data_IF_065476531490
#
_entry.id   IF_065476531490
#
_cell.length_a   1.000
_cell.length_b   1.000
_cell.length_c   1.000
_cell.angle_alpha   90.00
_cell.angle_beta   90.00
_cell.angle_gamma   90.00
#
_symmetry.space_group_name_H-M   'P 1'
#
loop_
_entity.id
_entity.type
_entity.pdbx_description
1 polymer ?
#
# COMPACT_ATOMS: atom_id res chain seq x y z
N UNK A 1 12.78 -8.03 -56.61
CA UNK A 1 14.27 -7.63 -56.34
C UNK A 1 14.43 -6.83 -55.49
N UNK A 2 15.54 -7.47 -54.28
CA UNK A 2 16.47 -6.57 -53.61
C UNK A 2 15.72 -5.37 -52.75
N UNK A 3 15.10 -5.41 -51.45
CA UNK A 3 16.03 -6.12 -50.22
C UNK A 3 17.74 -5.77 -50.37
N UNK A 4 17.85 -4.56 -50.42
CA UNK A 4 18.93 -3.87 -49.59
C UNK A 4 19.28 -2.27 -49.25
N UNK A 5 19.39 -1.89 -48.19
CA UNK A 5 20.12 -1.01 -47.77
C UNK A 5 19.46 -0.49 -46.24
N UNK A 6 19.67 -1.51 -44.92
CA UNK A 6 19.80 -0.85 -44.04
C UNK A 6 21.44 -1.32 -43.51
N UNK A 7 21.42 0.16 -43.24
CA UNK A 7 22.77 1.01 -42.51
C UNK A 7 23.62 2.19 -43.20
N UNK A 8 24.12 3.16 -41.90
CA UNK A 8 24.43 3.97 -42.43
C UNK A 8 23.09 5.07 -42.39
N UNK A 9 23.02 5.65 -41.46
CA UNK A 9 23.49 6.61 -40.41
C UNK A 9 23.09 6.83 -38.95
N UNK A 10 23.74 6.12 -38.10
CA UNK A 10 23.63 5.95 -36.99
C UNK A 10 24.81 7.31 -36.69
N UNK A 11 24.43 8.58 -36.35
CA UNK A 11 25.09 9.81 -36.29
C UNK A 11 24.27 10.88 -35.61
N UNK A 12 23.79 11.05 -34.50
CA UNK A 12 23.31 12.66 -33.69
C UNK A 12 22.29 12.18 -32.51
N UNK A 13 22.93 12.74 -31.11
CA UNK A 13 23.92 13.24 -30.82
C UNK A 13 23.68 13.18 -29.51
N UNK A 14 25.25 12.56 -28.42
CA UNK A 14 25.06 12.70 -26.99
C UNK A 14 25.12 13.68 -26.55
N UNK A 15 24.36 14.63 -26.19
CA UNK A 15 24.57 15.97 -25.15
C UNK A 15 24.87 15.67 -23.77
N UNK A 16 25.94 15.15 -23.51
CA UNK A 16 26.58 15.25 -22.22
C UNK A 16 26.53 16.68 -22.00
N UNK A 17 25.51 17.33 -20.96
CA UNK A 17 26.06 18.10 -20.30
C UNK A 17 26.46 17.89 -18.49
N UNK A 18 27.79 18.28 -18.43
CA UNK A 18 28.09 17.95 -17.04
C UNK A 18 28.30 19.58 -16.40
N UNK A 19 27.35 19.75 -15.67
CA UNK A 19 27.56 20.74 -14.55
C UNK A 19 28.71 20.28 -13.41
N UNK A 20 29.39 21.03 -13.20
CA UNK A 20 30.74 20.97 -12.25
C UNK A 20 30.31 22.24 -11.15
N UNK A 21 29.87 21.85 -10.60
CA UNK A 21 30.19 21.94 -8.97
C UNK A 21 31.00 23.95 -8.22
N UNK A 22 30.03 24.18 -7.48
CA UNK A 22 30.64 25.27 -6.75
C UNK A 22 30.85 25.20 -5.22
N UNK A 23 31.73 24.74 -5.00
CA UNK A 23 31.88 24.50 -3.00
C UNK A 23 31.93 25.77 -3.06
N UNK A 24 30.92 26.53 -2.04
CA UNK A 24 31.33 27.32 -1.20
C UNK A 24 31.83 27.07 0.28
N UNK A 25 33.13 26.94 0.26
CA UNK A 25 34.16 27.32 1.81
C UNK A 25 34.22 28.28 2.20
N UNK A 26 33.33 29.05 3.05
CA UNK A 26 33.94 29.76 3.84
C UNK A 26 33.79 29.52 5.40
N UNK A 27 35.14 29.17 6.15
CA UNK A 27 35.33 29.17 7.32
C UNK A 27 35.52 30.63 7.74
N UNK A 28 34.89 30.75 9.31
CA UNK A 28 35.61 31.66 10.48
C UNK A 28 35.91 30.72 11.43
N UNK A 29 36.74 31.68 11.98
CA UNK A 29 37.27 31.13 13.16
C UNK A 29 36.84 30.27 14.28
N UNK A 30 37.60 29.15 15.06
CA UNK A 30 37.38 28.91 16.46
C UNK A 30 37.40 29.64 17.24
N UNK A 31 36.69 29.60 18.85
CA UNK A 31 36.76 29.98 20.22
C UNK A 31 36.68 29.25 20.90
N UNK A 32 37.74 28.58 21.65
CA UNK A 32 37.82 27.38 22.45
C UNK A 32 36.93 28.00 23.35
N UNK A 33 36.32 27.06 24.66
CA UNK A 33 36.82 25.87 25.38
C UNK A 33 36.26 25.88 26.52
N UNK A 34 35.20 24.98 26.88
CA UNK A 34 34.88 24.21 28.49
C UNK A 34 34.70 22.85 28.16
N UNK A 35 35.62 22.50 28.64
CA UNK A 35 35.91 20.79 29.06
C UNK A 35 34.83 20.23 29.83
N UNK A 36 33.99 19.03 29.57
CA UNK A 36 33.58 18.23 30.75
C UNK A 36 33.22 17.22 30.18
N UNK A 37 34.52 16.51 29.97
CA UNK A 37 34.36 14.75 29.63
C UNK A 37 34.20 13.76 31.20
N UNK A 38 32.22 13.47 31.04
CA UNK A 38 32.97 12.47 32.40
C UNK A 38 31.52 11.50 32.29
N UNK A 39 31.65 10.70 31.82
CA UNK A 39 30.53 9.07 31.82
C UNK A 39 30.44 8.50 33.02
N UNK A 40 29.09 7.57 32.88
CA UNK A 40 28.19 7.46 34.19
C UNK A 40 28.32 7.00 35.44
N UNK A 41 28.09 6.79 36.51
CA UNK A 41 27.26 5.56 37.20
C UNK A 41 27.02 6.09 38.81
N UNK A 42 26.02 5.51 38.55
CA UNK A 42 25.53 4.78 40.05
C UNK A 42 24.05 6.37 40.36
N UNK A 43 22.74 5.26 41.27
CA UNK A 43 22.42 4.01 41.54
C UNK A 43 21.34 3.78 41.58
N UNK A 44 20.96 2.37 41.55
CA UNK A 44 19.67 1.84 41.87
C UNK A 44 18.63 2.37 42.73
N UNK A 45 17.41 2.85 42.58
CA UNK A 45 16.41 2.43 43.41
C UNK A 45 15.35 1.96 43.00
N UNK A 46 15.33 0.57 43.77
CA UNK A 46 14.16 -0.32 43.71
C UNK A 46 12.68 0.24 44.47
N UNK A 47 11.72 0.77 43.62
CA UNK A 47 10.37 0.53 44.40
C UNK A 47 9.45 0.05 43.97
N UNK A 48 8.71 -0.94 43.83
CA UNK A 48 8.23 -1.99 43.40
C UNK A 48 6.68 -0.98 43.56
N UNK A 49 5.83 -0.97 42.37
CA UNK A 49 4.51 -0.89 42.00
C UNK A 49 3.19 -0.12 41.49
N UNK A 50 2.38 -0.51 40.42
CA UNK A 50 1.32 -0.33 40.44
C UNK A 50 1.32 0.73 39.52
N UNK A 51 1.36 0.57 37.63
CA UNK A 51 0.14 1.21 36.89
C UNK A 51 -0.85 2.21 36.67
N UNK A 52 -0.85 2.43 35.74
CA UNK A 52 -1.46 4.15 34.82
C UNK A 52 0.03 5.16 34.24
N UNK A 53 0.56 4.83 33.39
CA UNK A 53 0.96 5.49 32.73
C UNK A 53 0.42 6.38 31.43
N UNK A 54 -0.82 7.16 31.27
CA UNK A 54 -1.52 7.01 30.36
C UNK A 54 -0.43 8.16 29.84
N UNK A 55 0.52 8.38 28.56
CA UNK A 55 0.72 8.72 27.31
C UNK A 55 0.41 9.06 26.55
N UNK A 56 -0.90 10.09 26.48
CA UNK A 56 -1.58 10.47 25.91
C UNK A 56 -1.19 11.13 24.96
N UNK A 57 -0.19 10.85 23.70
CA UNK A 57 -0.01 11.69 22.89
C UNK A 57 -0.72 11.33 21.38
N UNK A 58 -1.86 12.48 21.63
CA UNK A 58 -2.51 12.88 20.31
C UNK A 58 -3.17 11.84 19.08
N UNK A 59 -4.25 10.93 19.68
CA UNK A 59 -5.07 10.80 19.15
C UNK A 59 -5.55 12.38 18.12
N UNK A 60 -5.54 12.44 16.98
CA UNK A 60 -6.35 13.53 16.37
C UNK A 60 -8.24 13.20 16.33
N UNK A 61 -8.68 13.26 17.08
CA UNK A 61 -10.06 12.96 17.59
C UNK A 61 -10.83 13.99 16.43
N UNK A 62 -11.17 13.36 15.29
CA UNK A 62 -11.92 13.59 14.16
C UNK A 62 -13.70 13.33 14.53
N UNK A 63 -14.37 13.89 15.19
CA UNK A 63 -15.60 13.60 15.85
C UNK A 63 -16.43 13.40 14.17
N UNK A 64 -16.64 12.07 13.67
CA UNK A 64 -17.06 11.85 12.63
C UNK A 64 -18.89 11.28 13.51
N UNK A 65 -19.82 11.92 12.89
CA UNK A 65 -21.01 11.43 13.54
C UNK A 65 -21.04 9.95 12.56
N UNK A 66 -21.11 9.06 13.68
CA UNK A 66 -21.83 7.64 13.30
C UNK A 66 -20.76 6.56 14.01
N UNK A 67 -21.03 5.11 14.08
CA UNK A 67 -20.65 4.32 14.43
C UNK A 67 -19.27 4.22 13.68
N UNK A 68 -18.22 3.77 14.06
CA UNK A 68 -17.11 3.99 13.80
C UNK A 68 -16.57 2.36 13.68
N UNK A 69 -16.03 1.63 12.47
CA UNK A 69 -15.96 -0.07 12.49
C UNK A 69 -14.31 -0.04 12.16
N UNK A 70 -13.72 -0.68 12.96
CA UNK A 70 -12.38 -0.90 12.89
C UNK A 70 -12.41 -1.73 11.50
N UNK A 71 -11.41 -1.58 10.62
CA UNK A 71 -11.39 -2.75 9.55
C UNK A 71 -9.99 -3.38 10.30
N UNK A 72 -10.38 -4.92 9.62
CA UNK A 72 -9.17 -6.08 10.00
C UNK A 72 -7.78 -5.62 9.32
N UNK A 73 -6.70 -6.11 9.83
CA UNK A 73 -5.57 -5.71 8.87
C UNK A 73 -4.81 -7.15 8.81
N UNK A 74 -4.48 -7.81 7.61
CA UNK A 74 -3.75 -8.86 7.44
C UNK A 74 -2.42 -9.10 7.21
N UNK A 75 -1.87 -7.52 7.10
CA UNK A 75 -0.30 -6.82 6.42
C UNK A 75 0.49 -6.79 7.96
N UNK A 76 1.50 -7.58 7.14
CA UNK A 76 2.82 -7.76 8.73
C UNK A 76 3.54 -6.57 7.70
N UNK A 77 4.15 -5.79 8.91
CA UNK A 77 5.44 -4.95 8.80
C UNK A 77 5.08 -4.24 9.25
N UNK A 78 6.37 -2.66 9.12
CA UNK A 78 5.70 -1.29 9.61
C UNK A 78 5.26 -0.45 8.28
N UNK A 79 4.06 0.09 8.91
CA UNK A 79 3.14 0.85 8.39
C UNK A 79 4.10 2.43 7.66
N UNK A 80 4.13 2.38 6.89
CA UNK A 80 4.85 3.42 5.51
C UNK A 80 3.78 4.70 4.91
N UNK A 81 2.22 4.10 5.22
CA UNK A 81 1.39 5.39 4.57
C UNK A 81 -0.21 5.13 4.66
N UNK A 82 -0.45 5.88 5.51
CA UNK A 82 -1.70 6.21 5.80
C UNK A 82 -2.56 7.10 5.33
N UNK A 83 -3.99 6.63 5.12
CA UNK A 83 -5.18 7.75 4.37
C UNK A 83 -5.25 8.68 5.59
N UNK A 84 -5.80 9.97 5.78
CA UNK A 84 -6.07 11.24 6.59
C UNK A 84 -7.62 10.21 7.10
N UNK A 85 -7.89 10.44 7.99
CA UNK A 85 -8.83 10.84 8.93
C UNK A 85 -10.26 11.91 8.23
N UNK A 86 -11.26 11.12 7.60
CA UNK A 86 -12.33 12.24 6.83
C UNK A 86 -11.69 11.85 5.23
N UNK A 87 -11.06 11.04 5.41
CA UNK A 87 -10.61 10.73 3.65
C UNK A 87 -12.13 10.17 3.35
N UNK A 88 -12.73 10.02 2.12
CA UNK A 88 -13.26 9.14 1.83
C UNK A 88 -12.75 8.50 0.31
N UNK A 89 -12.92 7.10 0.67
CA UNK A 89 -12.29 6.14 0.09
C UNK A 89 -13.14 5.38 -0.92
N UNK A 90 -12.84 5.41 -2.50
CA UNK A 90 -13.64 4.45 -3.25
C UNK A 90 -12.88 3.01 -3.63
N UNK A 91 -13.24 2.25 -3.97
CA UNK A 91 -13.28 1.51 -4.59
C UNK A 91 -11.97 1.36 -5.59
N UNK A 92 -10.65 0.12 -5.56
CA UNK A 92 -9.47 0.86 -6.10
C UNK A 92 -8.42 1.57 -5.57
N UNK A 93 -8.64 2.58 -4.41
CA UNK A 93 -7.77 3.11 -3.60
C UNK A 93 -7.58 2.60 -2.90
N UNK A 94 -6.54 3.16 -2.43
CA UNK A 94 -5.31 2.51 -1.06
C UNK A 94 -6.02 3.16 0.11
N UNK A 95 -6.01 2.18 1.04
CA UNK A 95 -6.80 2.59 2.40
C UNK A 95 -4.95 3.14 3.24
N UNK A 96 -4.28 2.26 3.30
CA UNK A 96 -2.92 2.40 3.76
C UNK A 96 -1.92 1.46 3.25
N UNK A 97 -0.39 1.22 3.49
CA UNK A 97 0.57 1.06 3.17
C UNK A 97 1.67 -0.20 4.16
N UNK A 98 1.72 -0.97 4.09
CA UNK A 98 2.78 -1.69 5.06
C UNK A 98 3.63 -2.30 4.32
N UNK A 99 5.06 -1.70 4.59
CA UNK A 99 6.17 -2.07 4.05
C UNK A 99 5.87 -1.24 2.36
N UNK A 100 5.81 -0.06 2.17
CA UNK A 100 5.21 0.29 0.41
C UNK A 100 4.74 -0.84 -0.64
N UNK A 101 4.23 -1.81 0.77
CA UNK A 101 2.84 -2.48 0.09
C UNK A 101 1.60 -1.61 0.68
N UNK A 102 1.05 -1.66 -0.35
CA UNK A 102 -0.47 -0.80 -0.75
C UNK A 102 -1.35 -1.72 -0.36
N UNK A 103 -2.74 -1.55 0.62
CA UNK A 103 -3.90 -2.37 0.81
C UNK A 103 -4.84 -1.52 0.50
N UNK A 104 -5.27 -2.03 -0.62
CA UNK A 104 -6.25 -1.36 -1.27
C UNK A 104 -7.91 -2.35 -0.93
N UNK A 105 -8.96 -1.11 -0.81
CA UNK A 105 -10.30 -1.34 -0.92
C UNK A 105 -10.77 -1.89 -2.37
N UNK A 106 -11.45 -2.79 -2.23
CA UNK A 106 -12.25 -3.57 -3.21
C UNK A 106 -13.52 -4.39 -2.95
N UNK A 107 -14.32 -4.10 -4.02
CA UNK A 107 -15.80 -4.37 -3.34
C UNK A 107 -15.93 -5.68 -3.23
N UNK A 108 -16.84 -6.17 -2.36
CA UNK A 108 -17.07 -7.60 -2.31
C UNK A 108 -17.65 -8.31 -0.88
N UNK A 109 -18.58 -9.33 -0.44
CA UNK A 109 -19.25 -9.59 0.63
C UNK A 109 -18.20 -10.38 1.53
N UNK A 110 -17.42 -10.83 1.30
CA UNK A 110 -16.72 -11.68 1.35
C UNK A 110 -14.84 -11.03 1.78
N UNK A 111 -14.67 -11.22 2.85
CA UNK A 111 -13.22 -11.26 3.20
C UNK A 111 -12.43 -11.87 2.88
N UNK A 112 -11.12 -11.06 2.46
CA UNK A 112 -10.03 -11.41 1.98
C UNK A 112 -9.81 -12.81 3.41
N UNK A 113 -9.01 -14.12 2.61
CA UNK A 113 -9.34 -15.09 3.92
C UNK A 113 -7.76 -16.13 3.54
N UNK A 114 -7.59 -15.89 1.95
CA UNK A 114 -6.74 -16.87 1.54
C UNK A 114 -5.88 -15.75 0.47
N UNK A 115 -4.31 -16.23 0.56
CA UNK A 115 -3.61 -15.94 -1.11
C UNK A 115 -4.63 -16.22 -2.28
N UNK A 116 -4.50 -15.71 -3.50
CA UNK A 116 -5.75 -15.87 -4.67
C UNK A 116 -4.14 -15.89 -5.58
N UNK A 117 -3.79 -17.11 -6.18
CA UNK A 117 -2.43 -17.14 -7.00
C UNK A 117 -3.05 -18.33 -8.03
N UNK A 118 -2.18 -18.42 -8.90
CA UNK A 118 -2.13 -19.18 -10.31
C UNK A 118 -2.79 -20.44 -9.89
N UNK A 119 -3.43 -21.84 -9.93
CA UNK A 119 -3.82 -23.08 -9.54
C UNK A 119 -4.06 -23.08 -8.58
N UNK A 120 -4.82 -22.34 -7.89
CA UNK A 120 -5.27 -22.11 -6.48
C UNK A 120 -6.76 -22.69 -6.73
N UNK A 121 -7.13 -23.28 -5.66
CA UNK A 121 -8.94 -23.58 -5.83
C UNK A 121 -9.63 -22.70 -5.88
N UNK A 122 -10.64 -23.56 -6.89
CA UNK A 122 -11.70 -21.76 -6.75
C UNK A 122 -12.74 -21.47 -5.58
N UNK A 123 -13.00 -20.69 -5.98
CA UNK A 123 -14.13 -20.19 -5.12
C UNK A 123 -14.15 -18.64 -5.31
N UNK A 124 -15.55 -18.22 -4.87
CA UNK A 124 -16.53 -16.77 -4.74
C UNK A 124 -15.62 -15.61 -4.42
N UNK A 125 -14.13 -15.84 -3.62
CA UNK A 125 -13.10 -14.86 -3.37
C UNK A 125 -12.35 -14.69 -4.78
N UNK A 126 -12.62 -15.79 -5.63
CA UNK A 126 -12.05 -15.25 -6.72
C UNK A 126 -12.68 -14.52 -7.44
N UNK A 127 -13.84 -15.18 -7.61
CA UNK A 127 -15.20 -14.09 -8.68
C UNK A 127 -15.19 -12.92 -7.98
N UNK A 128 -15.02 -12.61 -6.95
CA UNK A 128 -15.40 -11.36 -6.36
C UNK A 128 -14.02 -10.48 -7.06
N UNK A 129 -13.12 -10.64 -6.93
CA UNK A 129 -11.42 -10.40 -7.42
C UNK A 129 -11.54 -10.16 -8.85
N UNK A 130 -12.20 -11.15 -9.81
CA UNK A 130 -11.86 -11.06 -11.04
C UNK A 130 -13.08 -9.65 -11.43
N UNK A 131 -14.68 -10.24 -10.40
CA UNK A 131 -15.37 -8.72 -10.84
C UNK A 131 -14.79 -7.51 -10.58
N UNK A 132 -14.03 -7.01 -9.53
CA UNK A 132 -13.21 -5.92 -9.39
C UNK A 132 -11.95 -5.74 -10.56
N UNK A 133 -11.30 -6.77 -10.87
CA UNK A 133 -10.41 -6.47 -12.05
C UNK A 133 -10.92 -5.88 -13.53
N UNK A 134 -12.41 -6.07 -13.75
CA UNK A 134 -12.94 -5.91 -15.05
C UNK A 134 -13.56 -4.62 -14.48
N UNK A 135 -14.07 -4.48 -13.44
CA UNK A 135 -14.85 -3.10 -12.70
C UNK A 135 -13.92 -2.10 -13.33
N UNK A 136 -12.45 -2.29 -12.50
CA UNK A 136 -11.41 -1.04 -12.65
C UNK A 136 -10.88 -1.56 -14.50
N UNK A 137 -11.23 -1.91 -15.25
CA UNK A 137 -10.58 -1.98 -16.72
C UNK A 137 -9.33 -2.62 -16.83
N UNK A 138 -9.23 -3.39 -16.16
CA UNK A 138 -7.56 -4.69 -16.48
C UNK A 138 -8.11 -5.48 -17.14
N UNK A 139 -9.06 -5.94 -17.62
CA UNK A 139 -9.90 -6.60 -17.95
C UNK A 139 -10.94 -6.44 -18.51
N UNK A 140 -11.90 -7.11 -20.00
CA UNK A 140 -12.84 -7.15 -20.36
C UNK A 140 -13.68 -8.07 -19.56
N UNK A 141 -14.59 -8.52 -19.63
CA UNK A 141 -15.63 -9.60 -19.45
C UNK A 141 -16.37 -9.89 -20.42
N UNK A 142 -16.07 -11.46 -20.67
CA UNK A 142 -16.92 -11.89 -21.55
C UNK A 142 -18.49 -11.85 -21.46
N UNK A 143 -19.04 -11.65 -20.54
CA UNK A 143 -20.47 -11.35 -20.76
C UNK A 143 -21.04 -10.61 -21.05
N UNK A 144 -19.78 -9.47 -20.73
CA UNK A 144 -20.40 -8.16 -21.36
C UNK A 144 -19.81 -8.08 -23.07
N UNK A 145 -18.71 -8.74 -23.30
CA UNK A 145 -18.52 -8.64 -24.82
C UNK A 145 -18.87 -9.31 -25.59
N UNK A 146 -19.34 -10.84 -25.04
CA UNK A 146 -20.00 -11.84 -25.63
C UNK A 146 -18.77 -12.38 -26.26
N UNK A 147 -17.02 -12.32 -26.22
CA UNK A 147 -15.56 -12.45 -27.00
C UNK A 147 -15.34 -13.46 -25.61
N UNK A 148 -15.37 -15.38 -26.39
CA UNK A 148 -14.52 -16.08 -25.70
C UNK A 148 -13.36 -15.98 -25.46
N UNK A 149 -12.29 -14.80 -25.43
CA UNK A 149 -11.09 -15.03 -25.28
C UNK A 149 -11.40 -13.30 -24.03
N UNK A 150 -11.84 -13.47 -23.78
CA UNK A 150 -12.05 -12.15 -22.73
C UNK A 150 -12.55 -13.53 -21.35
N UNK A 151 -12.40 -12.19 -20.36
CA UNK A 151 -12.17 -12.80 -18.78
C UNK A 151 -13.73 -13.25 -18.63
N UNK A 152 -13.87 -14.92 -18.14
CA UNK A 152 -15.08 -15.39 -17.49
C UNK A 152 -15.12 -14.91 -16.15
N UNK A 153 -15.90 -13.88 -15.64
CA UNK A 153 -15.75 -13.52 -14.07
C UNK A 153 -16.87 -14.74 -13.43
N UNK A 154 -15.69 -16.03 -13.02
CA UNK A 154 -16.47 -17.49 -12.66
C UNK A 154 -15.70 -17.78 -11.14
N UNK A 155 -15.00 -18.33 -11.20
CA UNK A 155 -14.64 -18.84 -9.66
C UNK A 155 -13.44 -19.43 -9.59
N UNK A 156 -12.46 -19.39 -10.86
CA UNK A 156 -11.04 -20.15 -11.45
C UNK A 156 -10.32 -19.03 -11.63
N UNK A 157 -8.69 -19.25 -10.87
CA UNK A 157 -7.74 -18.53 -11.53
C UNK A 157 -7.31 -19.03 -12.98
N UNK A 158 -7.34 -17.85 -14.12
CA UNK A 158 -6.90 -18.51 -15.34
C UNK A 158 -6.05 -18.02 -15.67
N UNK A 159 -4.77 -18.13 -16.62
CA UNK A 159 -3.86 -17.15 -17.23
C UNK A 159 -4.20 -15.78 -17.43
N UNK A 160 -5.63 -15.71 -17.66
CA UNK A 160 -5.98 -14.11 -18.11
C UNK A 160 -6.37 -12.90 -16.95
N UNK A 161 -7.11 -13.37 -15.63
CA UNK A 161 -7.05 -13.68 -14.81
C UNK A 161 -5.85 -13.14 -13.66
N UNK A 162 -4.65 -13.98 -13.86
CA UNK A 162 -3.11 -13.85 -13.78
C UNK A 162 -2.44 -12.37 -14.69
N UNK A 163 -2.65 -12.22 -16.05
CA UNK A 163 -2.28 -11.01 -16.40
C UNK A 163 -3.07 -9.92 -16.36
N UNK A 164 -4.60 -9.86 -15.96
CA UNK A 164 -5.12 -9.00 -15.19
C UNK A 164 -4.67 -8.56 -13.99
N UNK A 165 -4.31 -9.26 -13.22
CA UNK A 165 -3.64 -9.01 -11.87
C UNK A 165 -2.40 -8.49 -12.20
N UNK A 166 -1.53 -8.61 -13.07
CA UNK A 166 -0.18 -7.92 -13.03
C UNK A 166 -0.42 -6.49 -13.65
N UNK A 167 -1.62 -6.86 -14.22
CA UNK A 167 -1.71 -5.21 -14.97
C UNK A 167 -1.62 -4.17 -13.90
N UNK A 168 -2.86 -5.06 -12.88
CA UNK A 168 -3.17 -4.06 -11.82
C UNK A 168 -2.05 -3.58 -10.57
N UNK A 169 -1.39 -4.38 -10.87
CA UNK A 169 0.08 -4.22 -10.12
C UNK A 169 0.57 -3.19 -10.75
N UNK A 170 1.17 -3.57 -11.99
CA UNK A 170 2.00 -3.21 -12.36
C UNK A 170 1.43 -0.80 -12.41
N UNK A 171 -0.07 -0.90 -12.72
CA UNK A 171 -0.82 0.52 -12.42
C UNK A 171 -0.41 0.97 -11.12
N UNK A 172 -0.07 0.35 -10.17
CA UNK A 172 0.01 1.06 -8.71
C UNK A 172 1.79 1.02 -8.52
N UNK A 173 2.91 0.95 -9.61
CA UNK A 173 4.01 0.50 -9.24
C UNK A 173 4.70 -0.41 -8.77
N UNK A 174 3.92 -1.59 -8.00
CA UNK A 174 4.02 -2.54 -7.73
C UNK A 174 4.89 -3.66 -8.77
N UNK A 175 5.59 -5.04 -8.16
CA UNK A 175 6.03 -5.99 -8.89
C UNK A 175 4.81 -6.85 -8.94
N UNK A 176 4.81 -6.97 -10.15
CA UNK A 176 3.86 -7.76 -10.73
C UNK A 176 4.01 -8.96 -11.17
N UNK A 177 3.75 -9.90 -10.09
CA UNK A 177 3.33 -11.44 -9.31
C UNK A 177 2.09 -11.83 -9.60
N UNK A 178 1.61 -11.51 -10.31
CA UNK A 178 0.15 -12.03 -10.78
C UNK A 178 -0.37 -12.44 -9.51
N UNK A 179 -0.10 -12.62 -8.13
CA UNK A 179 -0.75 -12.99 -6.88
C UNK A 179 -1.12 -11.67 -6.22
N UNK A 180 -1.75 -12.29 -5.45
CA UNK A 180 -2.97 -11.11 -4.41
C UNK A 180 -2.82 -11.96 -3.01
N UNK A 181 -1.98 -11.25 -2.49
CA UNK A 181 -1.79 -11.98 -0.76
C UNK A 181 -2.88 -11.35 -0.12
N UNK A 182 -3.18 -12.35 1.09
CA UNK A 182 -4.13 -12.10 1.29
C UNK A 182 -4.53 -10.56 2.55
N UNK A 183 -2.92 -9.78 2.36
CA UNK A 183 -3.17 -8.23 2.92
C UNK A 183 -2.69 -7.38 2.27
N UNK A 184 -3.29 -7.75 0.93
CA UNK A 184 -2.97 -6.62 -0.52
C UNK A 184 -4.35 -5.95 -0.65
N UNK A 185 -5.14 -6.30 0.01
CA UNK A 185 -6.71 -6.10 -0.02
C UNK A 185 -7.49 -6.10 0.72
N UNK A 186 -8.61 -5.26 1.01
CA UNK A 186 -9.83 -5.42 1.76
C UNK A 186 -11.01 -5.26 1.26
N UNK A 187 -11.74 -6.49 1.58
CA UNK A 187 -13.17 -6.68 0.39
C UNK A 187 -14.46 -5.68 1.55
N UNK A 188 -14.80 -4.48 0.75
CA UNK A 188 -16.16 -4.03 1.51
C UNK A 188 -17.45 -4.02 0.42
N UNK A 189 -18.23 -3.94 1.12
CA UNK A 189 -19.71 -4.14 0.03
C UNK A 189 -19.85 -2.56 -0.56
N UNK A 190 -19.39 -2.08 0.44
CA UNK A 190 -19.29 -0.01 -0.04
C UNK A 190 -18.25 0.29 0.41
N UNK A 191 -18.26 1.81 -0.61
CA UNK A 191 -17.20 2.53 -0.25
C UNK A 191 -16.99 3.37 1.34
N UNK A 192 -15.83 3.68 1.90
CA UNK A 192 -15.51 3.67 3.61
C UNK A 192 -14.74 5.51 3.80
N UNK A 193 -15.52 5.99 4.65
CA UNK A 193 -14.44 7.29 5.48
C UNK A 193 -13.97 6.75 6.18
N UNK A 194 -12.09 7.57 6.04
CA UNK A 194 -11.93 7.01 7.06
C UNK A 194 -11.86 8.08 8.90
N UNK A 195 -12.31 6.78 9.98
CA UNK A 195 -12.61 7.76 11.02
C UNK A 195 -11.45 8.12 12.10
N UNK A 196 -10.85 6.96 12.23
CA UNK A 196 -9.71 6.60 13.72
C UNK A 196 -8.42 6.22 12.22
N UNK A 197 -7.54 6.70 13.09
CA UNK A 197 -5.96 5.93 12.46
C UNK A 197 -5.68 5.22 14.16
N UNK A 198 -5.71 4.17 13.99
CA UNK A 198 -5.13 2.91 15.28
C UNK A 198 -3.51 2.38 15.14
N UNK A 199 -3.09 3.07 14.02
CA UNK A 199 -1.31 3.07 14.04
C UNK A 199 -1.23 4.78 13.44
N UNK A 200 0.70 4.51 13.89
CA UNK A 200 0.77 5.72 13.03
C UNK A 200 2.26 5.23 12.03
N UNK A 201 2.36 6.15 10.79
CA UNK A 201 3.68 6.11 10.36
C UNK A 201 4.84 5.37 11.27
N UNK A 202 5.47 4.62 11.01
CA UNK A 202 6.23 3.70 11.34
C UNK A 202 6.61 3.02 12.86
N UNK A 203 5.27 2.37 12.58
CA UNK A 203 4.70 1.85 13.85
C UNK A 203 4.59 0.46 12.77
N UNK A 204 5.00 -0.85 14.07
CA UNK A 204 4.89 -2.13 13.65
C UNK A 204 3.65 -2.68 13.55
N UNK A 205 2.91 -3.66 12.19
CA UNK A 205 2.35 -4.33 12.46
C UNK A 205 1.76 -5.38 12.21
N UNK A 206 0.98 -6.76 12.43
CA UNK A 206 1.40 -8.17 12.47
C UNK A 206 -0.06 -8.46 12.49
N UNK A 207 -1.35 -7.80 12.39
CA UNK A 207 -2.65 -8.20 12.64
C UNK A 207 -2.90 -6.92 13.06
N UNK A 208 -4.77 -7.20 14.33
CA UNK A 208 -5.74 -6.22 14.23
C UNK A 208 -6.00 -5.15 13.83
N UNK A 209 -5.64 -4.17 13.68
CA UNK A 209 -6.31 -3.00 12.83
C UNK A 209 -5.70 -1.47 12.80
N UNK A 210 -5.10 -1.34 11.85
CA UNK A 210 -4.45 0.19 11.16
C UNK A 210 -5.31 1.31 11.78
N UNK A 211 -6.78 1.20 10.52
CA UNK A 211 -7.71 2.07 10.98
C UNK A 211 -8.93 1.90 11.12
N UNK A 212 -10.00 2.37 10.88
CA UNK A 212 -11.30 2.30 11.96
C UNK A 212 -11.88 3.30 10.57
N UNK A 213 -13.00 2.98 9.89
CA UNK A 213 -13.69 3.92 9.13
C UNK A 213 -15.46 3.71 9.55
N UNK A 214 -16.21 4.80 9.21
CA UNK A 214 -17.18 4.91 8.99
C UNK A 214 -18.20 4.45 8.02
N UNK A 215 -19.31 3.81 8.68
CA UNK A 215 -20.43 3.23 7.71
C UNK A 215 -21.43 4.03 7.51
N UNK A 216 -21.61 4.28 5.76
CA UNK A 216 -22.76 4.82 5.44
C UNK A 216 -21.91 6.70 4.64
N UNK A 217 -20.78 6.63 4.66
CA UNK A 217 -20.33 7.94 4.45
C UNK A 217 -21.22 9.25 3.58
#
# INVERSE_FOLDING_TARGET
MKQTLTTIVVLLLAVACTVVIVIGVSGTEKKNAGDEIAQPISSRIVGASTGSGQTADKAVEFIHDGPSQRLNNAATGVVTWLSKPGDVVEFGTVLYAVEHRPVVLMKGALPMYREIAYKISDGPDVAQLERNLVNFGFVLDEATTGDPTDLTVDQHVTPLTVSAIRAWQLSMGLTSTGIVRHGDVIFRPEPVQISVLNAAVGDSVDGGSVLSVTLNP
#
